data_IF_962388401791
#
_entry.id   IF_962388401791
#
_cell.length_a   1.000
_cell.length_b   1.000
_cell.length_c   1.000
_cell.angle_alpha   90.00
_cell.angle_beta   90.00
_cell.angle_gamma   90.00
#
_symmetry.space_group_name_H-M   'P 1'
#
loop_
_entity.id
_entity.type
_entity.pdbx_description
1 polymer ?
#
# COMPACT_ATOMS: atom_id res chain seq x y z
N UNK A 1 -8.28 20.35 1.81
CA UNK A 1 -7.59 20.21 2.83
C UNK A 1 -6.63 21.59 2.63
N UNK A 2 -5.54 20.99 2.19
CA UNK A 2 -4.56 22.59 2.05
C UNK A 2 -5.15 24.23 1.33
N UNK A 3 -6.50 23.66 0.94
CA UNK A 3 -7.35 25.16 0.52
C UNK A 3 -7.63 25.44 1.64
N UNK A 4 -7.93 24.76 2.47
CA UNK A 4 -8.88 25.05 3.70
C UNK A 4 -7.95 25.76 4.75
N UNK A 5 -6.72 25.11 4.56
CA UNK A 5 -6.10 25.68 5.55
C UNK A 5 -5.24 27.43 5.45
N UNK A 6 -5.00 27.16 4.12
CA UNK A 6 -4.91 28.76 3.35
C UNK A 6 -5.62 29.81 3.38
N UNK A 7 -6.70 29.15 3.57
CA UNK A 7 -8.25 30.54 3.68
C UNK A 7 -8.30 30.78 5.41
N UNK A 8 -7.99 29.80 6.17
CA UNK A 8 -8.19 29.82 7.78
C UNK A 8 -6.89 30.87 8.28
N UNK A 9 -5.28 30.53 8.01
CA UNK A 9 -4.30 30.86 8.19
C UNK A 9 -3.57 32.33 7.42
N UNK A 10 -4.30 32.75 6.22
CA UNK A 10 -3.69 33.51 5.64
C UNK A 10 -2.24 33.33 5.21
N UNK A 11 -1.51 34.73 5.12
CA UNK A 11 -0.40 34.85 4.03
C UNK A 11 1.16 33.89 4.71
N UNK A 12 0.63 33.58 6.31
CA UNK A 12 1.82 32.31 7.21
C UNK A 12 1.44 30.90 6.35
N UNK A 13 0.36 30.66 6.10
CA UNK A 13 0.30 29.22 5.02
C UNK A 13 1.12 29.08 3.96
N UNK A 14 1.48 30.16 3.58
CA UNK A 14 2.37 30.03 1.83
C UNK A 14 3.91 29.25 2.52
N UNK A 15 4.55 29.71 3.90
CA UNK A 15 5.42 28.83 3.99
C UNK A 15 5.38 27.90 4.25
N UNK A 16 4.23 27.27 4.94
CA UNK A 16 3.93 25.95 5.21
C UNK A 16 3.96 25.29 3.70
N UNK A 17 4.00 25.68 2.44
CA UNK A 17 4.34 24.56 1.52
C UNK A 17 5.49 24.88 1.14
N UNK A 18 6.42 25.89 1.34
CA UNK A 18 8.05 25.73 1.06
C UNK A 18 8.82 24.91 2.15
N UNK A 19 7.99 24.57 3.33
CA UNK A 19 8.45 23.71 4.65
C UNK A 19 8.33 22.32 4.18
N UNK A 20 6.83 22.22 3.30
CA UNK A 20 6.64 20.39 3.01
C UNK A 20 7.37 19.68 2.33
N UNK A 21 7.64 18.37 3.06
CA UNK A 21 8.60 17.64 2.54
C UNK A 21 8.08 17.14 1.16
N UNK A 22 8.57 17.73 0.36
CA UNK A 22 8.17 17.50 -1.09
C UNK A 22 8.91 16.33 -1.53
N UNK A 23 10.06 15.45 -1.38
CA UNK A 23 10.81 14.21 -1.30
C UNK A 23 9.30 13.11 -1.07
N UNK A 24 8.52 13.40 -0.02
CA UNK A 24 7.48 12.36 -0.39
C UNK A 24 7.13 12.24 -1.82
N UNK A 25 6.53 13.40 -2.17
CA UNK A 25 5.77 13.39 -3.88
C UNK A 25 7.10 12.68 -4.88
N UNK A 26 8.00 13.10 -4.84
CA UNK A 26 9.24 12.52 -5.73
C UNK A 26 9.34 10.72 -5.31
N UNK A 27 9.33 10.37 -4.05
CA UNK A 27 9.49 9.16 -3.62
C UNK A 27 8.00 8.48 -4.02
N UNK A 28 6.84 9.07 -3.79
CA UNK A 28 5.87 8.29 -4.62
C UNK A 28 5.30 7.96 -5.69
N UNK A 29 6.29 9.29 -6.86
CA UNK A 29 6.58 8.89 -7.99
C UNK A 29 7.27 7.89 -8.59
N UNK A 30 8.16 8.27 -8.07
CA UNK A 30 9.66 6.58 -8.49
C UNK A 30 8.80 5.38 -7.76
N UNK A 31 8.09 5.41 -7.14
CA UNK A 31 7.81 3.96 -6.37
C UNK A 31 6.36 3.36 -7.46
N UNK A 32 5.49 4.74 -8.06
CA UNK A 32 4.38 4.50 -8.97
C UNK A 32 5.01 3.77 -10.63
N UNK A 33 6.53 4.56 -10.70
CA UNK A 33 7.31 4.11 -12.21
C UNK A 33 7.63 2.71 -11.94
N UNK A 34 8.18 2.36 -10.72
CA UNK A 34 8.84 1.35 -10.32
C UNK A 34 7.77 -0.01 -10.70
N UNK A 35 7.20 0.24 -9.71
CA UNK A 35 5.37 -0.74 -9.77
C UNK A 35 4.52 -1.26 -10.76
N UNK A 36 4.80 0.32 -11.65
CA UNK A 36 4.01 0.55 -13.06
C UNK A 36 5.31 -0.10 -14.34
N UNK A 37 6.25 -0.29 -14.16
CA UNK A 37 7.27 -1.36 -14.97
C UNK A 37 7.29 -2.69 -14.87
N UNK A 38 7.31 -2.94 -13.18
CA UNK A 38 6.37 -4.22 -13.17
C UNK A 38 5.40 -4.90 -13.64
N UNK A 39 4.19 -4.11 -13.48
CA UNK A 39 3.35 -4.50 -14.09
C UNK A 39 3.17 -4.77 -15.82
N UNK A 40 4.09 -3.32 -16.65
CA UNK A 40 4.34 -3.83 -18.01
C UNK A 40 5.22 -4.79 -18.58
N UNK A 41 5.63 -5.89 -17.78
CA UNK A 41 6.67 -6.67 -17.77
C UNK A 41 5.77 -7.97 -17.46
N UNK A 42 4.55 -7.78 -17.15
CA UNK A 42 3.66 -8.84 -16.68
C UNK A 42 3.58 -9.00 -15.40
N UNK A 43 3.96 -8.92 -14.18
CA UNK A 43 4.12 -9.51 -12.83
C UNK A 43 2.43 -9.61 -12.30
N UNK A 44 1.54 -8.38 -13.06
CA UNK A 44 0.61 -8.41 -12.13
C UNK A 44 -0.40 -9.55 -12.90
N UNK A 45 0.08 -10.20 -13.94
CA UNK A 45 -0.65 -11.28 -14.38
C UNK A 45 -0.69 -12.43 -12.94
N UNK A 46 0.46 -12.65 -12.44
CA UNK A 46 0.38 -13.45 -11.15
C UNK A 46 -1.28 -13.05 -10.46
N UNK A 47 -1.22 -11.83 -9.58
CA UNK A 47 -2.37 -11.67 -9.38
C UNK A 47 -3.68 -11.49 -10.09
N UNK A 48 -3.69 -11.62 -11.19
CA UNK A 48 -4.90 -11.68 -12.48
C UNK A 48 -5.66 -12.99 -12.28
N UNK A 49 -4.49 -14.06 -12.57
CA UNK A 49 -4.45 -15.15 -12.56
C UNK A 49 -4.96 -15.62 -11.12
N UNK A 50 -4.72 -15.74 -9.93
CA UNK A 50 -5.04 -15.46 -8.67
C UNK A 50 -6.55 -15.11 -8.29
N UNK A 51 -6.66 -13.96 -8.66
CA UNK A 51 -7.77 -13.32 -8.82
C UNK A 51 -8.82 -14.04 -9.38
N UNK A 52 -8.59 -14.51 -10.74
CA UNK A 52 -9.84 -15.45 -11.44
C UNK A 52 -9.66 -16.92 -10.84
N UNK A 53 -8.92 -17.48 -10.31
CA UNK A 53 -8.79 -18.52 -9.38
C UNK A 53 -9.99 -18.27 -8.35
N UNK A 54 -9.83 -17.32 -7.46
CA UNK A 54 -10.19 -17.26 -6.09
C UNK A 54 -11.60 -17.31 -6.36
N UNK A 55 -12.01 -16.18 -7.30
CA UNK A 55 -13.45 -15.52 -7.75
C UNK A 55 -14.20 -16.51 -8.81
N UNK A 56 -14.01 -18.02 -8.36
CA UNK A 56 -14.62 -19.12 -8.73
C UNK A 56 -16.03 -19.02 -7.95
N UNK A 57 -15.50 -18.56 -6.44
CA UNK A 57 -16.41 -18.91 -5.42
C UNK A 57 -16.87 -17.16 -4.68
N UNK A 58 -17.65 -17.14 -4.27
CA UNK A 58 -18.37 -15.23 -3.15
C UNK A 58 -17.09 -15.40 -2.29
N UNK A 59 -16.88 -16.65 -1.52
CA UNK A 59 -15.53 -17.25 -0.32
C UNK A 59 -14.50 -16.27 -1.00
N UNK A 60 -14.28 -16.21 -2.74
CA UNK A 60 -13.17 -15.97 -2.96
C UNK A 60 -12.40 -14.75 -2.36
N UNK A 61 -13.24 -13.47 -1.94
CA UNK A 61 -13.09 -12.03 -1.42
C UNK A 61 -12.07 -11.95 -0.63
N UNK A 62 -12.78 -13.21 0.49
CA UNK A 62 -11.51 -13.32 1.64
C UNK A 62 -10.27 -13.96 0.61
N UNK A 63 -10.20 -14.54 -0.13
CA UNK A 63 -8.45 -14.76 -0.87
C UNK A 63 -7.79 -13.35 -1.09
N UNK A 64 -8.56 -12.95 -1.54
CA UNK A 64 -7.87 -11.07 -2.27
C UNK A 64 -7.32 -10.72 -0.95
N UNK A 65 -7.83 -10.51 0.24
CA UNK A 65 -8.00 -9.93 1.28
C UNK A 65 -6.49 -10.31 1.84
N UNK A 66 -6.67 -11.83 1.92
CA UNK A 66 -5.47 -12.54 2.05
C UNK A 66 -3.85 -12.24 1.56
N UNK A 67 -4.41 -12.08 -0.04
CA UNK A 67 -3.11 -12.04 -0.50
C UNK A 67 -2.66 -10.68 -0.74
N UNK A 68 -3.32 -9.57 -0.45
CA UNK A 68 -3.29 -8.73 0.07
C UNK A 68 -2.45 -8.27 0.84
N UNK A 69 -2.77 -8.78 2.00
CA UNK A 69 -2.43 -8.56 3.50
C UNK A 69 -1.09 -9.52 3.32
N UNK A 70 -0.35 -10.63 3.02
CA UNK A 70 0.38 -11.49 2.41
C UNK A 70 1.57 -9.79 1.70
N UNK A 71 1.28 -10.08 0.96
CA UNK A 71 1.69 -9.34 -0.10
C UNK A 71 2.29 -7.67 0.32
N UNK A 72 1.46 -6.81 0.75
CA UNK A 72 2.02 -5.57 1.43
C UNK A 72 3.01 -5.81 3.14
N UNK A 73 2.82 -7.38 3.84
CA UNK A 73 3.80 -7.45 4.41
C UNK A 73 5.21 -7.97 3.98
N UNK A 74 5.22 -7.88 3.21
CA UNK A 74 6.32 -8.71 2.47
C UNK A 74 7.27 -7.15 1.78
N UNK A 75 6.18 -6.63 1.06
CA UNK A 75 6.81 -5.37 0.24
C UNK A 75 6.39 -4.11 1.11
N UNK A 76 5.78 -3.96 1.77
CA UNK A 76 4.88 -2.69 2.08
C UNK A 76 3.66 -2.64 1.87
N UNK A 77 2.85 -1.25 2.37
CA UNK A 77 1.35 -1.30 1.85
C UNK A 77 1.56 -0.86 0.38
N UNK A 78 2.09 0.60 0.51
CA UNK A 78 2.35 1.41 -1.12
C UNK A 78 2.49 0.44 -2.42
N UNK A 79 3.87 -0.25 -2.59
CA UNK A 79 3.94 -0.90 -3.42
C UNK A 79 2.53 -2.15 -3.58
N UNK A 80 2.31 -2.85 -3.13
CA UNK A 80 1.08 -3.77 -2.30
C UNK A 80 -0.05 -2.80 -3.59
N UNK A 81 -0.50 -1.68 -2.49
CA UNK A 81 -1.80 -1.22 -3.21
C UNK A 81 -1.71 -0.99 -4.92
N UNK A 82 -0.84 0.04 -5.45
CA UNK A 82 -0.46 -0.02 -6.85
C UNK A 82 -0.70 -1.18 -7.63
N UNK A 83 0.38 -2.51 -7.35
CA UNK A 83 0.05 -3.05 -8.09
C UNK A 83 -1.08 -4.30 -8.08
N UNK A 84 -2.03 -4.39 -6.64
CA UNK A 84 -2.91 -4.82 -6.95
C UNK A 84 -4.23 -4.22 -7.38
N UNK A 85 -3.94 -2.64 -7.44
CA UNK A 85 -4.89 -2.05 -8.18
C UNK A 85 -4.91 -2.24 -9.99
N UNK A 86 -3.65 -1.97 -10.38
CA UNK A 86 -3.62 -1.86 -11.40
C UNK A 86 -3.80 -3.77 -12.38
N UNK A 87 -3.93 -4.95 -11.44
CA UNK A 87 -4.14 -6.03 -11.49
C UNK A 87 -5.53 -6.12 -11.72
N UNK A 88 -6.04 -5.65 -10.83
CA UNK A 88 -7.85 -5.01 -10.32
C UNK A 88 -8.46 -4.58 -11.32
N UNK A 89 -8.27 -3.38 -11.71
CA UNK A 89 -8.10 -2.83 -13.08
C UNK A 89 -8.04 -3.57 -14.02
N UNK A 90 -7.07 -4.60 -14.33
CA UNK A 90 -6.84 -5.72 -15.81
C UNK A 90 -7.56 -6.85 -15.34
N UNK A 91 -8.54 -7.46 -14.63
CA UNK A 91 -9.40 -8.45 -14.17
C UNK A 91 -10.82 -7.75 -14.39
N UNK A 92 -11.04 -6.44 -14.26
CA UNK A 92 -12.35 -5.99 -14.36
C UNK A 92 -12.82 -5.70 -15.50
N UNK A 93 -11.74 -5.19 -16.60
CA UNK A 93 -11.32 -5.38 -18.19
C UNK A 93 -11.88 -6.52 -18.88
N UNK A 94 -11.16 -7.60 -18.28
CA UNK A 94 -11.53 -8.95 -19.03
C UNK A 94 -12.59 -9.61 -18.15
N UNK A 95 -13.21 -9.88 -16.79
CA UNK A 95 -14.03 -10.29 -16.32
C UNK A 95 -14.99 -9.68 -15.51
N UNK A 96 -15.66 -10.05 -14.65
CA UNK A 96 -16.82 -8.86 -13.93
C UNK A 96 -16.20 -7.93 -12.98
N UNK A 97 -16.92 -6.81 -12.96
CA UNK A 97 -16.75 -5.72 -12.32
C UNK A 97 -17.20 -6.45 -10.30
N UNK A 98 -16.64 -6.18 -9.68
CA UNK A 98 -17.04 -6.20 -8.16
C UNK A 98 -16.16 -5.26 -7.25
N UNK A 99 -16.54 -4.65 -6.88
CA UNK A 99 -16.69 -3.20 -5.60
C UNK A 99 -15.82 -4.16 -4.49
N UNK A 100 -16.23 -5.24 -3.73
CA UNK A 100 -15.63 -5.89 -3.10
C UNK A 100 -14.97 -6.21 -3.35
N UNK A 101 -13.97 -6.87 -3.93
CA UNK A 101 -12.82 -6.95 -4.37
C UNK A 101 -11.63 -5.80 -3.85
N UNK A 102 -12.24 -4.51 -4.60
CA UNK A 102 -11.68 -3.43 -4.01
C UNK A 102 -11.24 -3.28 -2.61
N UNK A 103 -12.27 -3.55 -1.97
CA UNK A 103 -12.65 -3.14 -0.65
C UNK A 103 -11.50 -4.22 0.06
N UNK A 104 -11.49 -5.49 -0.40
CA UNK A 104 -10.62 -6.41 0.23
C UNK A 104 -9.76 -6.60 0.06
N UNK A 105 -9.23 -5.85 -1.13
CA UNK A 105 -7.44 -5.70 -1.64
C UNK A 105 -7.13 -4.48 -0.61
N UNK A 106 -8.03 -3.46 -0.43
CA UNK A 106 -7.73 -1.84 0.55
C UNK A 106 -7.24 -2.56 2.06
N UNK A 107 -8.63 -3.01 2.68
CA UNK A 107 -8.13 -3.85 3.78
C UNK A 107 -7.55 -4.52 3.93
N UNK A 108 -6.89 -5.73 3.25
CA UNK A 108 -5.82 -6.93 3.20
C UNK A 108 -4.35 -5.98 3.38
N UNK A 109 -4.17 -4.79 2.43
CA UNK A 109 -2.79 -4.37 2.26
C UNK A 109 -2.78 -2.76 3.08
N UNK A 110 -3.79 -2.92 4.09
CA UNK A 110 -3.47 -2.00 5.46
C UNK A 110 -3.18 -2.64 6.84
N UNK A 111 -3.92 -4.33 6.62
CA UNK A 111 -3.72 -5.10 7.70
C UNK A 111 -2.29 -6.04 7.53
N UNK A 112 -2.14 -6.84 6.23
CA UNK A 112 -0.73 -7.50 6.42
C UNK A 112 0.46 -6.14 6.91
N UNK A 113 0.72 -5.07 6.40
CA UNK A 113 1.99 -3.97 7.16
C UNK A 113 2.08 -4.75 8.90
N UNK A 114 0.93 -5.16 9.24
CA UNK A 114 0.96 -5.18 11.02
C UNK A 114 1.11 -6.53 11.32
N UNK A 115 1.00 -7.33 10.44
CA UNK A 115 1.50 -8.70 10.80
C UNK A 115 3.07 -9.02 10.73
N UNK A 116 3.39 -8.37 10.11
CA UNK A 116 5.04 -8.33 10.65
C UNK A 116 5.73 -7.14 11.49
N UNK A 117 7.10 -7.43 11.91
CA UNK A 117 7.73 -6.09 12.37
C UNK A 117 8.22 -5.46 11.47
N UNK A 118 8.40 -6.13 10.51
CA UNK A 118 9.14 -5.42 9.33
C UNK A 118 7.86 -4.88 8.03
N UNK A 119 6.66 -4.93 8.14
CA UNK A 119 5.88 -4.85 7.51
C UNK A 119 5.43 -3.38 7.17
N UNK A 120 5.95 -2.35 7.94
CA UNK A 120 5.77 -0.96 7.73
C UNK A 120 7.34 -0.34 8.20
N UNK A 121 7.66 0.67 7.72
CA UNK A 121 8.69 1.94 7.70
C UNK A 121 8.62 2.23 8.98
N UNK A 122 7.11 2.35 9.31
CA UNK A 122 7.19 3.24 10.92
C UNK A 122 7.65 2.28 12.04
N UNK A 123 7.39 1.36 11.85
CA UNK A 123 7.39 -0.03 13.10
C UNK A 123 9.11 -0.09 13.29
N UNK A 124 9.65 -0.38 11.80
CA UNK A 124 11.11 -0.37 12.08
C UNK A 124 12.16 1.12 12.16
N UNK A 125 11.41 1.94 11.84
CA UNK A 125 11.72 3.16 12.73
C UNK A 125 11.69 3.32 13.97
N UNK A 126 10.36 3.19 14.77
CA UNK A 126 10.46 2.61 16.19
C UNK A 126 11.34 1.80 17.11
N UNK A 127 11.20 0.99 16.33
CA UNK A 127 12.29 -0.52 16.75
C UNK A 127 14.05 0.68 16.65
N UNK A 128 14.38 0.73 15.92
CA UNK A 128 15.49 1.51 15.47
C UNK A 128 15.57 2.48 16.92
N UNK A 129 14.30 3.25 17.46
CA UNK A 129 14.64 4.61 18.32
C UNK A 129 14.55 4.15 19.67
N UNK A 130 14.13 3.05 19.75
CA UNK A 130 14.04 2.12 20.76
C UNK A 130 15.68 1.40 21.36
N UNK A 131 16.07 0.79 20.25
CA UNK A 131 17.25 0.57 20.57
C UNK A 131 18.32 1.22 21.01
N UNK A 132 18.45 2.50 20.30
CA UNK A 132 18.80 3.39 20.60
C UNK A 132 18.92 3.98 22.36
N UNK A 133 17.70 3.73 22.82
CA UNK A 133 17.64 3.74 24.23
C UNK A 133 18.12 2.65 25.11
N UNK A 134 18.43 1.71 24.34
CA UNK A 134 18.81 -0.08 25.07
C UNK A 134 17.87 -0.84 24.99
N UNK A 135 16.41 -0.42 24.64
CA UNK A 135 15.40 -1.24 24.84
C UNK A 135 15.41 -1.95 23.41
N UNK A 136 16.35 -3.51 23.45
CA UNK A 136 15.85 -4.86 22.42
C UNK A 136 14.69 -5.02 22.44
N UNK A 137 13.82 -5.15 21.15
CA UNK A 137 12.55 -5.77 20.96
C UNK A 137 12.82 -6.96 19.92
N UNK A 138 13.10 -7.95 20.23
CA UNK A 138 13.14 -9.04 19.05
C UNK A 138 11.78 -9.49 18.70
N UNK A 139 12.04 -9.67 17.34
CA UNK A 139 10.81 -10.61 16.78
C UNK A 139 9.44 -11.57 17.49
N UNK A 140 9.89 -12.43 18.47
CA UNK A 140 9.77 -13.26 19.22
C UNK A 140 8.93 -12.67 20.69
N UNK A 141 9.23 -11.11 20.55
CA UNK A 141 8.91 -10.30 22.24
C UNK A 141 7.94 -9.52 21.90
#
# INVERSE_FOLDING_TARGET
FWLIVLKIQGKKSIKILFEAPYGVLLFSFGLYMVVFALHKIGVSEILVKSYTFLMQDKSGIFGVALISAFGSSVFNNLPMVLIGDLALKEYFENFSFDSLMIYAHLLGVNIGPKLTPIGSLATLLWLGVLARKGINISFWQ
#
